data_IF_995316450824
#
_entry.id   IF_995316450824
#
_cell.length_a   1.000
_cell.length_b   1.000
_cell.length_c   1.000
_cell.angle_alpha   90.00
_cell.angle_beta   90.00
_cell.angle_gamma   90.00
#
_symmetry.space_group_name_H-M   'P 1'
#
loop_
_entity.id
_entity.type
_entity.pdbx_description
1 polymer ?
#
# COMPACT_ATOMS: atom_id res chain seq x y z
N UNK A 1 54.22 0.60 -9.95
CA UNK A 1 53.31 1.49 -9.94
C UNK A 1 52.97 1.93 -11.41
N UNK A 2 51.95 1.62 -12.17
CA UNK A 2 51.34 1.55 -13.15
C UNK A 2 49.77 1.26 -13.43
N UNK A 3 48.69 1.48 -13.11
CA UNK A 3 47.53 1.13 -13.25
C UNK A 3 46.48 0.74 -14.54
N UNK A 4 46.22 -0.05 -14.17
CA UNK A 4 44.75 -1.20 -15.84
C UNK A 4 43.97 -0.49 -15.73
N UNK A 5 43.70 0.53 -16.28
CA UNK A 5 41.83 0.75 -16.38
C UNK A 5 41.29 -0.13 -17.77
N UNK A 6 40.45 -1.15 -17.29
CA UNK A 6 38.91 -1.28 -18.45
C UNK A 6 38.19 -0.43 -18.92
N UNK A 7 38.07 0.06 -20.07
CA UNK A 7 37.62 1.30 -20.42
C UNK A 7 36.05 0.37 -20.91
N UNK A 8 35.42 0.16 -19.64
CA UNK A 8 34.12 0.34 -19.49
C UNK A 8 33.52 1.26 -19.59
N UNK A 9 33.33 1.56 -21.05
CA UNK A 9 32.24 2.97 -21.57
C UNK A 9 30.79 2.91 -20.82
N UNK A 10 30.84 3.66 -20.06
CA UNK A 10 29.59 4.14 -19.12
C UNK A 10 28.23 3.38 -19.79
N UNK A 11 27.59 2.49 -18.98
CA UNK A 11 26.34 1.44 -19.01
C UNK A 11 25.53 2.74 -19.89
N UNK A 12 24.18 2.28 -20.94
CA UNK A 12 23.20 3.02 -21.35
C UNK A 12 22.44 3.99 -19.97
N UNK A 13 22.38 4.94 -20.41
CA UNK A 13 20.96 5.65 -20.32
C UNK A 13 20.79 5.26 -18.14
N UNK A 14 20.75 5.97 -17.83
CA UNK A 14 20.05 5.88 -16.00
C UNK A 14 18.37 5.92 -16.75
N UNK A 15 17.80 4.80 -17.13
CA UNK A 15 16.07 4.72 -17.02
C UNK A 15 15.62 5.07 -15.80
N UNK A 16 15.73 6.57 -15.72
CA UNK A 16 14.84 7.26 -15.09
C UNK A 16 13.62 6.54 -13.82
N UNK A 17 14.23 6.42 -12.90
CA UNK A 17 13.17 5.39 -12.42
C UNK A 17 11.68 5.96 -12.69
N UNK A 18 11.14 5.04 -13.29
CA UNK A 18 9.80 4.57 -13.14
C UNK A 18 9.49 4.38 -11.73
N UNK A 19 9.32 5.83 -10.95
CA UNK A 19 8.97 5.25 -10.14
C UNK A 19 7.50 4.74 -10.47
N UNK A 20 7.55 3.68 -9.74
CA UNK A 20 5.93 2.62 -10.39
C UNK A 20 4.88 3.80 -9.70
N UNK A 21 4.70 4.12 -10.67
CA UNK A 21 2.96 4.86 -10.17
C UNK A 21 2.34 3.92 -9.20
N UNK A 22 2.02 4.42 -8.04
CA UNK A 22 1.16 3.97 -7.18
C UNK A 22 0.10 3.05 -7.69
N UNK A 23 0.08 2.01 -8.30
CA UNK A 23 -1.08 1.29 -9.10
C UNK A 23 -1.93 0.86 -8.10
N UNK A 24 -3.01 1.62 -7.29
CA UNK A 24 -4.40 1.50 -7.00
C UNK A 24 -5.05 1.66 -7.69
N UNK A 25 -4.99 0.74 -8.72
CA UNK A 25 -5.90 0.53 -10.03
C UNK A 25 -6.25 -0.95 -10.03
N UNK A 26 -7.30 -0.99 -8.95
CA UNK A 26 -7.96 -2.36 -9.38
C UNK A 26 -8.60 -2.99 -7.56
N UNK A 27 -9.61 -2.81 -7.49
CA UNK A 27 -10.66 -3.32 -6.60
C UNK A 27 -10.64 -2.94 -4.93
N UNK A 28 -11.64 -1.64 -5.61
CA UNK A 28 -12.19 -0.78 -4.02
C UNK A 28 -12.94 -1.49 -3.31
N UNK A 29 -13.49 -2.51 -3.45
CA UNK A 29 -13.68 -3.52 -2.58
C UNK A 29 -13.33 -4.71 -1.98
N UNK A 30 -11.52 -4.67 -2.44
CA UNK A 30 -10.53 -5.19 -1.60
C UNK A 30 -9.52 -4.76 -0.63
N UNK A 31 -9.41 -3.22 -1.07
CA UNK A 31 -9.42 -2.25 -0.04
C UNK A 31 -10.17 -2.15 1.12
N UNK A 32 -11.04 -2.10 0.83
CA UNK A 32 -12.20 -2.23 2.10
C UNK A 32 -12.17 -3.60 2.87
N UNK A 33 -12.28 -4.54 2.40
CA UNK A 33 -11.87 -5.98 2.66
C UNK A 33 -10.73 -6.14 3.75
N UNK A 34 -9.88 -5.53 3.18
CA UNK A 34 -8.40 -5.39 3.80
C UNK A 34 -8.25 -3.96 4.88
N UNK A 35 -8.98 -3.52 4.92
CA UNK A 35 -9.66 -1.96 6.08
C UNK A 35 -9.95 -2.92 7.04
N UNK A 36 -10.82 -3.43 6.65
CA UNK A 36 -11.95 -4.05 8.02
C UNK A 36 -11.34 -5.52 8.56
N UNK A 37 -10.15 -6.41 7.82
CA UNK A 37 -9.30 -7.12 8.63
C UNK A 37 -8.23 -6.15 9.51
N UNK A 38 -7.22 -5.12 8.91
CA UNK A 38 -6.81 -4.51 9.70
C UNK A 38 -7.20 -3.82 11.12
N UNK A 39 -8.83 -3.42 10.71
CA UNK A 39 -9.59 -2.53 12.11
C UNK A 39 -9.49 -3.79 13.26
N UNK A 40 -10.21 -5.12 12.52
CA UNK A 40 -10.52 -5.95 13.16
C UNK A 40 -9.09 -6.48 14.38
N UNK A 41 -7.55 -6.39 13.76
CA UNK A 41 -6.82 -7.16 14.28
C UNK A 41 -6.56 -6.01 15.30
N UNK A 42 -6.51 -4.39 14.68
CA UNK A 42 -6.35 -3.47 15.65
C UNK A 42 -7.47 -3.45 17.22
N UNK A 43 -8.87 -4.04 17.12
CA UNK A 43 -9.38 -4.29 18.30
C UNK A 43 -8.93 -5.71 19.10
N UNK A 44 -8.55 -6.70 18.48
CA UNK A 44 -8.23 -7.97 19.34
C UNK A 44 -7.12 -7.73 20.61
N UNK A 45 -6.04 -6.59 19.65
CA UNK A 45 -4.81 -6.25 19.97
C UNK A 45 -4.99 -5.15 21.24
N UNK A 46 -6.42 -4.66 20.80
CA UNK A 46 -6.48 -4.46 22.52
C UNK A 46 -5.77 -2.87 22.17
N UNK A 47 -5.57 -2.50 21.04
CA UNK A 47 -5.38 -1.09 20.67
C UNK A 47 -6.23 0.11 20.05
N UNK A 48 -7.12 -0.18 19.88
CA UNK A 48 -8.35 0.56 20.06
C UNK A 48 -9.86 0.16 20.50
N UNK A 49 -10.31 1.08 21.36
CA UNK A 49 -11.75 1.03 22.31
C UNK A 49 -12.71 0.29 21.03
N UNK A 50 -13.47 -0.67 21.87
CA UNK A 50 -14.81 -0.97 21.23
C UNK A 50 -15.89 0.09 19.98
N UNK A 51 -16.19 1.26 21.21
CA UNK A 51 -16.89 2.16 20.27
C UNK A 51 -15.82 2.62 19.22
N UNK A 52 -14.88 2.81 19.33
CA UNK A 52 -14.12 2.95 17.77
C UNK A 52 -14.01 2.44 16.84
N UNK A 53 -13.93 0.77 16.83
CA UNK A 53 -14.12 0.15 16.14
C UNK A 53 -15.72 -0.54 15.37
N UNK A 54 -16.55 0.08 16.21
CA UNK A 54 -18.10 -0.27 15.76
C UNK A 54 -18.23 1.23 14.97
N UNK A 55 -17.90 2.37 15.19
CA UNK A 55 -17.61 3.41 14.35
C UNK A 55 -16.93 3.07 12.89
N UNK A 56 -16.26 2.78 12.82
CA UNK A 56 -14.96 2.62 12.02
C UNK A 56 -15.38 1.55 11.22
N UNK A 57 -15.73 0.65 11.82
CA UNK A 57 -16.46 -0.76 10.86
C UNK A 57 -17.81 -0.30 10.05
N UNK A 58 -18.34 0.67 10.87
CA UNK A 58 -20.07 1.38 10.36
C UNK A 58 -19.60 2.22 8.71
N UNK A 59 -18.93 3.07 9.03
CA UNK A 59 -18.03 3.89 8.03
C UNK A 59 -17.42 2.90 6.89
N UNK A 60 -16.59 1.70 7.10
CA UNK A 60 -16.30 1.09 6.13
C UNK A 60 -17.19 0.07 5.15
N UNK A 61 -18.30 -0.52 6.05
CA UNK A 61 -19.30 -1.28 5.75
C UNK A 61 -20.67 -0.09 4.52
N UNK A 62 -19.93 1.07 4.85
CA UNK A 62 -21.20 2.15 4.41
C UNK A 62 -20.04 2.33 3.04
N UNK A 63 -19.28 2.24 2.98
CA UNK A 63 -18.23 2.70 2.05
C UNK A 63 -18.27 1.97 0.80
N UNK A 64 -18.16 0.30 1.30
CA UNK A 64 -18.15 -0.67 0.51
C UNK A 64 -19.43 -1.17 -0.29
N UNK A 65 -20.37 -0.65 0.46
CA UNK A 65 -22.19 -0.82 -0.42
C UNK A 65 -22.13 0.54 -1.62
N UNK A 66 -21.47 1.75 -1.16
CA UNK A 66 -22.10 2.71 -2.34
C UNK A 66 -21.29 2.82 -3.42
N UNK A 67 -20.43 1.42 -4.16
CA UNK A 67 -19.74 1.35 -5.48
C UNK A 67 -20.22 0.07 -6.03
N UNK A 68 -21.55 -0.41 -5.39
CA UNK A 68 -22.04 -1.62 -5.95
C UNK A 68 -23.49 -1.42 -6.47
#
# INVERSE_FOLDING_TARGET
>A
MMKKYPTRKPVSQAAAATGSTDAESGNEGESVARELFALNAMYERGLIPEAEYQARKAELEAAGKSDA
#
